data_IF_379047332939
#
_entry.id   IF_379047332939
#
_cell.length_a   1.000
_cell.length_b   1.000
_cell.length_c   1.000
_cell.angle_alpha   90.00
_cell.angle_beta   90.00
_cell.angle_gamma   90.00
#
_symmetry.space_group_name_H-M   'P 1'
#
loop_
_entity.id
_entity.type
_entity.pdbx_description
1 polymer ?
#
# COMPACT_ATOMS: atom_id res chain seq x y z
N UNK A 1 0.90 -11.34 44.46
CA UNK A 1 1.90 -11.98 43.52
C UNK A 1 1.55 -12.51 42.66
N UNK A 2 0.32 -13.72 42.52
CA UNK A 2 0.31 -14.03 41.51
C UNK A 2 -0.63 -13.90 40.54
N UNK A 3 -1.42 -12.71 40.76
CA UNK A 3 -2.55 -12.03 40.03
C UNK A 3 -2.12 -11.15 39.17
N UNK A 4 -0.79 -10.13 39.00
CA UNK A 4 0.40 -9.66 38.43
C UNK A 4 0.77 -10.57 37.32
N UNK A 5 1.10 -11.44 37.65
CA UNK A 5 1.84 -12.16 37.06
C UNK A 5 1.23 -12.78 35.72
N UNK A 6 -0.12 -13.33 35.93
CA UNK A 6 -1.44 -13.66 35.33
C UNK A 6 -1.73 -12.71 34.11
N UNK A 7 -1.85 -11.03 34.89
CA UNK A 7 -2.12 -10.13 34.24
C UNK A 7 -0.67 -9.90 32.88
N UNK A 8 0.38 -9.72 33.54
CA UNK A 8 1.36 -9.92 32.31
C UNK A 8 1.90 -10.75 31.14
N UNK A 9 1.58 -12.17 31.80
CA UNK A 9 0.99 -13.44 30.74
C UNK A 9 0.16 -12.75 29.69
N UNK A 10 -1.00 -12.45 30.12
CA UNK A 10 -2.46 -11.95 28.95
C UNK A 10 -2.55 -10.66 28.23
N UNK A 11 -1.47 -9.99 28.92
CA UNK A 11 -0.93 -8.56 28.36
C UNK A 11 0.24 -8.72 27.07
N UNK A 12 1.43 -10.20 27.16
CA UNK A 12 1.69 -10.41 26.28
C UNK A 12 1.28 -11.20 25.14
N UNK A 13 0.17 -12.24 25.65
CA UNK A 13 -0.73 -13.04 24.47
C UNK A 13 -1.45 -12.46 23.25
N UNK A 14 -1.66 -10.89 23.68
CA UNK A 14 -2.84 -9.79 23.02
C UNK A 14 -1.75 -10.04 21.76
N UNK A 15 -1.09 -8.89 21.85
CA UNK A 15 -0.26 -8.61 20.63
C UNK A 15 0.51 -9.61 20.01
N UNK A 16 0.86 -10.83 20.58
CA UNK A 16 1.25 -12.23 19.93
C UNK A 16 0.09 -12.74 18.42
N UNK A 17 -1.21 -12.36 19.21
CA UNK A 17 -2.32 -12.96 18.34
C UNK A 17 -2.21 -11.99 17.07
N UNK A 18 -2.12 -10.56 16.90
CA UNK A 18 -2.75 -8.96 16.38
C UNK A 18 -1.08 -10.09 15.34
N UNK A 19 -0.37 -9.88 15.69
CA UNK A 19 1.12 -10.25 15.07
C UNK A 19 1.05 -11.21 14.11
N UNK A 20 0.46 -12.72 14.82
CA UNK A 20 0.23 -13.87 13.99
C UNK A 20 -0.67 -13.42 13.06
N UNK A 21 -1.64 -12.91 13.09
CA UNK A 21 -2.80 -12.46 11.79
C UNK A 21 -2.11 -11.40 10.58
N UNK A 22 -1.16 -10.86 10.91
CA UNK A 22 -0.73 -10.13 9.51
C UNK A 22 0.45 -10.87 9.57
N UNK A 23 1.18 -11.95 9.72
CA UNK A 23 2.27 -12.49 9.27
C UNK A 23 1.21 -13.66 9.15
N UNK A 24 0.00 -14.36 9.12
CA UNK A 24 -0.31 -14.86 8.20
C UNK A 24 -0.91 -14.39 6.85
N UNK A 25 -1.36 -13.16 6.81
CA UNK A 25 -2.19 -12.26 5.98
C UNK A 25 -0.82 -11.60 4.59
N UNK A 26 0.61 -11.61 5.33
CA UNK A 26 1.32 -11.86 4.59
C UNK A 26 1.66 -13.22 3.88
N UNK A 27 1.91 -14.24 4.72
CA UNK A 27 2.67 -15.45 3.99
C UNK A 27 1.78 -15.50 3.11
N UNK A 28 0.66 -16.01 2.86
CA UNK A 28 -0.80 -16.44 2.50
C UNK A 28 -0.76 -15.06 0.91
N UNK A 29 -0.17 -13.94 0.84
CA UNK A 29 -0.37 -13.29 0.13
C UNK A 29 -2.08 -12.30 0.06
N UNK A 30 -2.56 -12.73 0.89
CA UNK A 30 -3.90 -12.32 1.50
C UNK A 30 -3.71 -10.89 2.34
N UNK A 31 -3.18 -10.21 1.60
CA UNK A 31 -2.96 -9.01 2.19
C UNK A 31 -4.25 -7.72 1.80
N UNK A 32 -4.35 -6.67 2.01
CA UNK A 32 -5.30 -5.23 1.40
C UNK A 32 -5.50 -5.69 -0.29
N UNK A 33 -5.91 -6.79 -0.77
CA UNK A 33 -6.26 -7.16 -1.99
C UNK A 33 -7.29 -5.82 -2.23
N UNK A 34 -6.99 -4.98 -3.08
CA UNK A 34 -8.10 -3.61 -3.33
C UNK A 34 -9.23 -4.70 -4.16
N UNK A 35 -10.47 -4.46 -3.65
CA UNK A 35 -11.44 -5.03 -4.35
C UNK A 35 -11.80 -4.47 -5.89
N UNK A 36 -12.55 -5.60 -6.38
CA UNK A 36 -12.38 -5.47 -7.94
C UNK A 36 -12.59 -4.22 -9.04
N UNK A 37 -13.19 -3.39 -7.90
CA UNK A 37 -13.73 -1.95 -8.22
C UNK A 37 -12.46 -0.47 -7.53
N UNK A 38 -11.79 -1.23 -6.81
CA UNK A 38 -10.58 -0.30 -6.36
C UNK A 38 -9.58 -0.68 -7.57
N UNK A 39 -9.11 -1.77 -7.81
CA UNK A 39 -8.81 -2.16 -8.71
C UNK A 39 -8.76 -1.92 -10.02
N UNK A 40 -10.23 -1.82 -10.45
CA UNK A 40 -10.42 -0.90 -11.86
C UNK A 40 -9.90 0.54 -11.79
N UNK A 41 -10.71 1.61 -10.60
CA UNK A 41 -10.29 2.62 -10.51
C UNK A 41 -8.71 2.75 -10.59
N UNK A 42 -8.07 1.74 -10.08
CA UNK A 42 -6.31 1.86 -9.84
C UNK A 42 -5.78 2.25 -10.73
N UNK A 43 -6.62 1.05 -11.94
CA UNK A 43 -5.67 0.59 -13.39
C UNK A 43 -5.75 1.40 -14.60
N UNK A 44 -7.04 2.55 -14.28
CA UNK A 44 -7.51 3.65 -15.21
C UNK A 44 -6.35 5.08 -14.93
N UNK A 45 -6.55 5.07 -13.18
CA UNK A 45 -5.58 6.28 -13.03
C UNK A 45 -4.09 6.09 -13.52
N UNK A 46 -3.86 4.77 -13.22
CA UNK A 46 -2.34 4.24 -13.48
C UNK A 46 -2.05 4.64 -15.25
N UNK A 47 -2.87 4.19 -15.55
CA UNK A 47 -2.79 4.49 -17.17
C UNK A 47 -3.17 5.95 -17.57
N UNK A 48 -4.02 6.91 -17.17
CA UNK A 48 -4.15 7.77 -17.21
C UNK A 48 -2.37 9.08 -16.81
N UNK A 49 -2.03 8.22 -15.52
CA UNK A 49 -0.85 9.30 -14.71
C UNK A 49 0.34 8.77 -16.07
N UNK A 50 0.53 7.85 -16.30
CA UNK A 50 1.67 7.12 -16.89
C UNK A 50 1.92 7.98 -18.09
N UNK A 51 0.25 7.72 -19.33
CA UNK A 51 0.33 8.74 -20.26
C UNK A 51 0.78 9.99 -19.93
N UNK A 52 0.25 10.44 -19.23
CA UNK A 52 1.36 12.18 -19.05
C UNK A 52 2.61 12.26 -18.45
N UNK A 53 3.11 11.00 -18.35
CA UNK A 53 4.23 11.45 -17.21
C UNK A 53 5.49 10.35 -18.05
N UNK A 54 4.89 9.72 -19.25
CA UNK A 54 5.86 8.80 -19.81
C UNK A 54 7.53 9.53 -19.51
N UNK A 55 8.11 9.36 -19.27
CA UNK A 55 9.46 9.66 -19.85
C UNK A 55 9.82 8.70 -20.83
N UNK A 56 11.13 8.99 -22.00
CA UNK A 56 11.44 8.17 -22.77
C UNK A 56 11.74 6.91 -22.18
N UNK A 57 10.98 5.35 -22.69
CA UNK A 57 11.28 4.27 -22.08
C UNK A 57 12.63 3.59 -21.94
N UNK A 58 13.45 4.03 -22.97
CA UNK A 58 14.78 4.17 -23.45
C UNK A 58 15.89 5.25 -22.75
N UNK A 59 15.59 5.99 -21.94
CA UNK A 59 16.25 7.16 -21.69
C UNK A 59 16.64 6.84 -19.97
N UNK A 60 17.54 6.03 -19.35
CA UNK A 60 17.87 6.27 -17.96
C UNK A 60 18.42 8.05 -17.61
N UNK A 61 17.72 8.53 -16.83
CA UNK A 61 18.31 9.68 -15.99
C UNK A 61 18.89 10.23 -15.14
N UNK A 62 19.31 9.10 -14.48
CA UNK A 62 20.13 9.11 -13.12
C UNK A 62 19.15 8.83 -12.34
N UNK A 63 19.99 8.70 -11.17
CA UNK A 63 19.29 7.55 -9.42
C UNK A 63 18.61 8.56 -9.17
N UNK A 64 18.73 9.88 -9.11
CA UNK A 64 18.00 11.17 -8.39
C UNK A 64 16.94 11.54 -9.14
N UNK A 65 16.92 11.79 -10.44
CA UNK A 65 15.75 12.02 -11.37
C UNK A 65 14.71 10.93 -11.18
N UNK A 66 15.03 10.00 -11.52
CA UNK A 66 14.59 9.03 -11.52
C UNK A 66 13.43 8.53 -10.50
N UNK A 67 13.99 8.94 -9.20
CA UNK A 67 13.34 9.33 -7.27
C UNK A 67 12.34 10.05 -7.35
N UNK A 68 13.10 11.51 -8.21
CA UNK A 68 11.84 12.39 -8.08
C UNK A 68 10.69 12.01 -8.98
N UNK A 69 11.06 11.38 -10.19
CA UNK A 69 10.28 11.03 -11.02
C UNK A 69 8.90 9.87 -10.42
N UNK A 70 9.33 9.19 -9.72
CA UNK A 70 8.43 8.07 -8.98
C UNK A 70 8.12 8.66 -8.00
N UNK A 71 8.62 9.31 -7.57
CA UNK A 71 7.61 10.23 -6.14
C UNK A 71 6.56 10.52 -6.78
N UNK A 72 6.66 11.77 -7.64
CA UNK A 72 5.99 12.24 -8.77
C UNK A 72 4.61 11.73 -9.09
N UNK A 73 5.25 10.66 -9.82
CA UNK A 73 4.30 9.52 -10.30
C UNK A 73 3.28 8.88 -9.32
N UNK A 74 3.85 8.68 -7.96
CA UNK A 74 3.27 8.07 -7.13
C UNK A 74 2.12 9.25 -6.53
N UNK A 75 2.54 10.28 -6.25
CA UNK A 75 1.83 11.35 -5.47
C UNK A 75 0.35 11.32 -6.59
N UNK A 76 0.31 11.42 -7.98
CA UNK A 76 -0.54 12.09 -8.61
C UNK A 76 -1.52 10.82 -8.58
N UNK A 77 -0.53 9.65 -9.02
CA UNK A 77 -1.79 8.23 -8.99
C UNK A 77 -2.54 7.91 -7.87
N UNK A 78 -2.18 8.65 -6.37
CA UNK A 78 -2.53 8.57 -5.29
C UNK A 78 -4.20 9.84 -5.47
N UNK A 79 -3.66 10.43 -5.98
CA UNK A 79 -4.96 11.69 -5.97
C UNK A 79 -5.71 11.63 -7.09
N UNK A 80 -5.61 10.56 -7.79
CA UNK A 80 -6.39 10.50 -8.67
C UNK A 80 -7.45 9.07 -7.98
N UNK A 81 -6.72 8.00 -8.00
CA UNK A 81 -7.44 7.23 -7.13
C UNK A 81 -8.63 7.82 -6.35
N UNK A 82 -8.11 8.40 -5.21
CA UNK A 82 -8.48 9.22 -3.85
C UNK A 82 -9.75 10.09 -4.61
N UNK A 83 -9.46 10.67 -5.45
CA UNK A 83 -11.04 11.74 -6.47
C UNK A 83 -11.65 10.65 -6.96
N UNK A 84 -11.44 9.66 -7.90
CA UNK A 84 -12.27 8.72 -8.32
C UNK A 84 -13.62 8.01 -6.88
N UNK A 85 -12.61 7.20 -6.23
CA UNK A 85 -13.59 6.67 -5.08
C UNK A 85 -14.37 7.56 -4.67
N UNK A 86 -14.38 8.92 -4.14
CA UNK A 86 -14.80 9.89 -3.39
C UNK A 86 -16.27 10.42 -4.96
N UNK A 87 -16.06 10.16 -5.81
CA UNK A 87 -17.28 10.72 -7.05
C UNK A 87 -18.05 9.85 -7.32
N UNK A 88 -18.27 8.68 -6.40
CA UNK A 88 -19.22 7.54 -6.55
C UNK A 88 -19.89 7.33 -5.11
#
# INVERSE_FOLDING_TARGET
>A
MKIMKMIAVLALMIPLSGCMDTFTRFWNNTGFELSGKEKEIYDICFEEVEKQMRPDPNKWVGDKEQREWDTEFANRLGQCTYKRERAK
#
